data_IF_843293611154
#
_entry.id   IF_843293611154
#
_cell.length_a   1.000
_cell.length_b   1.000
_cell.length_c   1.000
_cell.angle_alpha   90.00
_cell.angle_beta   90.00
_cell.angle_gamma   90.00
#
_symmetry.space_group_name_H-M   'P 1'
#
loop_
_entity.id
_entity.type
_entity.pdbx_description
1 polymer ?
#
# COMPACT_ATOMS: atom_id res chain seq x y z
N UNK A 1 22.91 -13.64 -3.23
CA UNK A 1 22.76 -12.85 -4.06
C UNK A 1 23.02 -11.45 -3.81
N UNK A 2 23.52 -10.35 -5.35
CA UNK A 2 23.16 -9.46 -5.02
C UNK A 2 22.17 -8.33 -4.74
N UNK A 3 22.13 -7.71 -3.75
CA UNK A 3 20.89 -6.63 -3.42
C UNK A 3 20.46 -5.90 -4.24
N UNK A 4 19.60 -5.34 -4.52
CA UNK A 4 19.09 -3.91 -4.85
C UNK A 4 19.47 -2.96 -4.09
N UNK A 5 20.09 -1.96 -4.69
CA UNK A 5 20.11 -0.91 -4.35
C UNK A 5 18.73 -0.08 -3.55
N UNK A 6 18.24 -0.20 -2.43
CA UNK A 6 17.02 0.74 -2.07
C UNK A 6 17.57 2.31 -1.93
N UNK A 7 18.21 2.69 -0.98
CA UNK A 7 18.48 3.86 -0.91
C UNK A 7 19.99 4.82 -1.01
N UNK A 8 19.47 5.69 -0.84
CA UNK A 8 20.66 6.59 -1.25
C UNK A 8 21.68 7.00 0.03
N UNK A 9 22.77 6.28 0.01
CA UNK A 9 24.37 6.71 0.78
C UNK A 9 24.30 8.24 0.29
N UNK A 10 25.56 8.22 1.60
CA UNK A 10 25.48 9.67 1.73
C UNK A 10 26.51 10.45 1.35
N UNK A 11 27.83 9.35 0.41
CA UNK A 11 28.17 10.02 -0.90
C UNK A 11 27.00 10.27 -1.92
N UNK A 12 26.45 9.28 -2.42
CA UNK A 12 25.28 9.69 -3.47
C UNK A 12 24.51 11.05 -3.03
N UNK A 13 23.91 10.95 -1.89
CA UNK A 13 23.54 12.51 -1.64
C UNK A 13 24.20 13.39 -1.70
N UNK A 14 25.89 14.00 -1.23
CA UNK A 14 26.86 14.64 -1.68
C UNK A 14 26.70 14.88 -3.13
N UNK A 15 26.93 13.94 -4.12
CA UNK A 15 26.74 14.21 -5.48
C UNK A 15 25.33 14.73 -6.01
N UNK A 16 24.51 14.15 -5.47
CA UNK A 16 22.63 14.97 -6.21
C UNK A 16 22.98 16.16 -5.13
N UNK A 17 23.14 16.73 -4.26
CA UNK A 17 23.08 18.03 -3.86
C UNK A 17 24.02 18.79 -4.32
N UNK A 18 24.97 18.95 -4.90
CA UNK A 18 25.57 19.30 -5.66
C UNK A 18 25.07 19.47 -7.35
N UNK A 19 24.61 18.24 -7.59
CA UNK A 19 24.29 18.70 -9.07
C UNK A 19 23.00 19.32 -9.34
N UNK A 20 22.02 19.36 -7.80
CA UNK A 20 20.97 19.81 -7.82
C UNK A 20 21.36 21.68 -7.23
N UNK A 21 22.17 21.76 -6.70
CA UNK A 21 22.45 23.30 -6.23
C UNK A 21 22.94 24.06 -7.34
N UNK A 22 23.28 23.81 -8.61
CA UNK A 22 23.74 23.99 -9.90
C UNK A 22 22.71 24.22 -10.85
N UNK A 23 21.39 23.14 -10.51
CA UNK A 23 20.56 23.26 -11.38
C UNK A 23 18.96 24.68 -10.56
N UNK A 24 18.87 24.18 -9.77
CA UNK A 24 18.29 24.92 -8.85
C UNK A 24 18.07 25.75 -7.63
N UNK A 25 19.16 26.29 -7.51
CA UNK A 25 19.54 27.57 -6.52
C UNK A 25 19.15 28.50 -7.26
N UNK A 26 18.17 29.66 -6.60
CA UNK A 26 18.00 30.90 -7.21
C UNK A 26 16.54 30.84 -8.66
N UNK A 27 16.26 29.61 -8.51
CA UNK A 27 14.59 29.48 -9.30
C UNK A 27 13.59 29.12 -8.12
N UNK A 28 12.61 29.92 -8.49
CA UNK A 28 11.23 30.12 -7.97
C UNK A 28 10.68 28.42 -7.65
N UNK A 29 9.93 28.19 -6.98
CA UNK A 29 9.09 27.16 -6.66
C UNK A 29 7.58 27.14 -7.38
N UNK A 30 7.26 26.53 -8.58
CA UNK A 30 6.32 27.14 -9.22
C UNK A 30 4.98 26.47 -8.40
N UNK A 31 4.94 25.35 -8.13
CA UNK A 31 4.05 24.02 -7.66
C UNK A 31 4.70 22.86 -7.29
N UNK A 32 3.29 22.46 -6.27
CA UNK A 32 4.10 21.12 -5.57
C UNK A 32 2.35 20.13 -5.67
N UNK A 33 3.22 18.60 -6.15
CA UNK A 33 2.47 17.88 -6.39
C UNK A 33 2.70 16.95 -5.39
N UNK A 34 1.70 15.66 -5.74
CA UNK A 34 1.82 14.51 -4.72
C UNK A 34 1.61 13.13 -5.78
N UNK A 35 2.52 12.18 -6.09
CA UNK A 35 1.80 11.36 -7.02
C UNK A 35 1.17 9.95 -6.46
N UNK A 36 2.00 9.88 -5.14
CA UNK A 36 0.87 9.08 -4.10
C UNK A 36 1.31 9.47 -2.91
N UNK A 37 0.64 8.37 -1.42
CA UNK A 37 0.83 9.14 -0.17
C UNK A 37 2.40 9.47 0.28
N UNK A 38 3.75 8.63 -0.51
CA UNK A 38 4.82 8.80 -0.26
C UNK A 38 6.30 9.76 -0.96
N UNK A 39 5.46 9.60 -2.25
CA UNK A 39 6.24 10.57 -3.35
C UNK A 39 5.71 12.30 -3.97
N UNK A 40 6.09 12.94 -3.31
CA UNK A 40 6.11 14.35 -3.71
C UNK A 40 7.20 14.92 -5.02
N UNK A 41 6.33 16.17 -5.55
CA UNK A 41 6.92 16.33 -6.82
C UNK A 41 6.78 17.97 -6.69
N UNK A 42 7.81 18.50 -6.81
CA UNK A 42 8.68 20.29 -6.51
C UNK A 42 8.83 20.73 -7.97
N UNK A 43 7.79 21.54 -8.45
CA UNK A 43 8.22 21.98 -9.87
C UNK A 43 8.81 23.34 -10.11
N UNK A 44 10.14 23.19 -10.21
CA UNK A 44 10.49 24.86 -10.69
C UNK A 44 10.52 25.24 -11.79
N UNK A 45 10.30 26.57 -11.65
CA UNK A 45 10.35 27.37 -12.84
C UNK A 45 12.10 27.15 -13.38
N UNK A 46 13.07 26.42 -14.02
CA UNK A 46 14.33 27.23 -14.28
C UNK A 46 13.87 27.75 -15.77
N UNK A 47 14.41 29.26 -15.74
CA UNK A 47 14.47 29.88 -17.28
C UNK A 47 13.14 29.48 -17.60
N UNK A 48 13.18 28.81 -19.08
CA UNK A 48 12.31 28.47 -20.09
C UNK A 48 11.31 27.39 -19.85
N UNK A 49 12.89 26.41 -19.36
CA UNK A 49 12.13 24.71 -19.11
C UNK A 49 11.65 25.05 -17.31
N UNK A 50 11.13 23.42 -17.33
CA UNK A 50 10.25 23.31 -15.69
C UNK A 50 11.24 22.23 -15.62
N UNK A 51 11.98 21.95 -14.18
CA UNK A 51 12.43 21.02 -13.92
C UNK A 51 11.62 20.59 -12.32
N UNK A 52 11.46 19.18 -12.68
CA UNK A 52 10.89 18.73 -11.44
C UNK A 52 11.50 17.69 -10.23
N UNK A 53 11.56 18.54 -9.12
CA UNK A 53 12.59 17.24 -7.65
C UNK A 53 11.62 16.37 -7.17
N UNK A 54 11.71 15.35 -7.48
CA UNK A 54 10.33 14.13 -7.03
C UNK A 54 11.71 13.80 -5.76
N UNK A 55 10.61 13.65 -4.66
CA UNK A 55 10.93 13.48 -3.13
C UNK A 55 10.21 12.31 -3.47
N UNK A 56 10.52 10.95 -2.65
CA UNK A 56 10.41 9.97 -2.09
C UNK A 56 10.61 9.42 -0.86
N UNK A 57 8.96 9.88 0.29
CA UNK A 57 9.82 9.67 1.61
C UNK A 57 10.99 8.62 2.52
N UNK A 58 12.28 8.51 2.27
CA UNK A 58 13.10 7.66 3.10
C UNK A 58 14.04 6.84 2.21
N UNK A 59 13.41 7.28 0.71
CA UNK A 59 13.99 6.68 -0.59
C UNK A 59 14.86 7.22 -1.42
N UNK A 60 14.68 8.49 -1.75
CA UNK A 60 15.52 9.06 -2.60
C UNK A 60 14.88 10.65 -2.94
N UNK A 61 15.35 11.32 -3.82
CA UNK A 61 15.42 12.28 -4.55
C UNK A 61 16.05 12.62 -5.54
N UNK A 62 15.94 13.56 -6.68
CA UNK A 62 16.08 12.93 -8.21
C UNK A 62 15.05 14.21 -8.70
N UNK A 63 16.00 15.13 -9.40
CA UNK A 63 15.73 15.81 -10.82
C UNK A 63 14.75 14.73 -12.14
N UNK A 64 13.62 15.50 -12.38
CA UNK A 64 13.10 14.85 -13.81
C UNK A 64 13.32 15.61 -14.66
N UNK A 65 12.92 15.99 -15.74
CA UNK A 65 12.51 16.99 -17.01
C UNK A 65 10.71 16.81 -17.66
N UNK A 66 10.09 15.58 -17.01
CA UNK A 66 8.78 15.11 -17.14
C UNK A 66 8.28 14.40 -15.57
N UNK A 67 6.95 14.45 -15.62
CA UNK A 67 5.99 13.67 -14.82
C UNK A 67 4.97 13.75 -15.48
N UNK A 68 4.67 11.82 -14.83
CA UNK A 68 2.96 11.62 -14.73
C UNK A 68 2.12 12.33 -14.20
N UNK A 69 1.23 13.15 -14.13
CA UNK A 69 0.34 13.81 -14.20
C UNK A 69 -0.75 13.19 -13.10
N UNK A 70 -0.91 12.94 -11.90
CA UNK A 70 -1.62 12.76 -10.51
C UNK A 70 -2.37 14.17 -10.47
N UNK A 71 -3.98 14.45 -10.29
CA UNK A 71 -4.78 15.02 -10.83
C UNK A 71 -5.72 15.52 -9.35
N UNK A 72 -4.92 14.94 -8.08
CA UNK A 72 -5.69 15.72 -6.73
C UNK A 72 -4.45 15.56 -5.64
N UNK A 73 -3.89 17.14 -5.41
CA UNK A 73 -3.22 17.23 -4.51
C UNK A 73 -3.54 16.70 -3.13
N UNK A 74 -2.66 16.62 -2.35
CA UNK A 74 -3.22 15.55 -0.89
C UNK A 74 -3.13 16.85 0.14
N UNK A 75 -3.74 16.81 1.11
CA UNK A 75 -3.92 18.02 2.49
C UNK A 75 -2.55 18.39 2.46
N UNK A 76 -1.66 17.25 2.70
CA UNK A 76 0.02 17.43 3.25
C UNK A 76 0.58 18.33 1.92
N UNK A 77 0.75 17.76 0.62
CA UNK A 77 0.62 18.99 -0.56
C UNK A 77 0.04 20.38 -0.03
N UNK A 78 -1.28 20.81 0.35
CA UNK A 78 -1.24 21.50 0.41
C UNK A 78 -0.60 22.40 1.60
N UNK A 79 -0.36 22.10 2.66
CA UNK A 79 0.57 22.84 3.67
C UNK A 79 1.79 23.15 2.97
N UNK A 80 2.36 22.33 2.04
CA UNK A 80 3.98 22.37 1.15
C UNK A 80 3.37 23.81 0.42
N UNK A 81 2.06 23.66 -0.05
CA UNK A 81 1.82 24.92 -1.22
C UNK A 81 2.06 26.31 -0.45
N UNK A 82 0.99 25.83 1.01
CA UNK A 82 0.80 27.35 1.58
C UNK A 82 1.84 28.03 1.96
N UNK A 83 2.98 26.81 2.27
CA UNK A 83 4.28 28.06 3.10
C UNK A 83 6.08 28.09 1.82
N UNK A 84 5.58 26.88 0.83
CA UNK A 84 6.87 26.78 -0.39
C UNK A 84 6.82 27.91 -1.36
N UNK A 85 5.23 27.60 -2.24
CA UNK A 85 5.18 27.94 -3.24
C UNK A 85 5.30 29.24 -3.49
N UNK A 86 6.15 29.39 -5.12
CA UNK A 86 6.18 31.00 -5.37
C UNK A 86 7.88 31.42 -4.69
N UNK A 87 8.16 30.64 -3.56
CA UNK A 87 9.20 31.35 -3.10
C UNK A 87 10.66 30.33 -3.83
N UNK A 88 11.83 31.51 -3.52
CA UNK A 88 12.74 31.04 -4.48
C UNK A 88 13.53 30.17 -3.72
N UNK A 89 14.21 29.16 -4.16
CA UNK A 89 15.10 28.25 -3.39
C UNK A 89 16.43 28.44 -3.03
N UNK A 90 17.06 29.28 -2.15
CA UNK A 90 18.43 29.77 -1.71
C UNK A 90 19.46 28.75 -1.60
N UNK A 91 19.40 27.44 -0.98
CA UNK A 91 20.35 26.50 -0.58
C UNK A 91 19.90 25.17 -0.28
N UNK A 92 20.77 24.72 -0.70
CA UNK A 92 20.31 22.89 -1.03
C UNK A 92 21.75 22.21 0.10
N UNK A 93 21.31 21.57 1.32
CA UNK A 93 22.05 21.00 2.23
C UNK A 93 22.32 19.62 2.68
N UNK A 94 23.61 18.82 2.58
CA UNK A 94 23.64 18.24 3.85
C UNK A 94 24.12 18.48 4.41
N UNK A 95 23.56 17.73 5.82
CA UNK A 95 24.16 18.27 7.32
C UNK A 95 24.99 17.23 8.02
N UNK A 96 26.28 17.64 8.39
CA UNK A 96 27.35 17.20 8.20
C UNK A 96 27.50 15.87 7.01
N UNK A 97 27.89 14.43 7.22
CA UNK A 97 27.88 13.04 6.35
C UNK A 97 27.09 12.33 6.77
N UNK A 98 25.54 12.86 7.08
CA UNK A 98 24.42 11.77 7.45
C UNK A 98 23.60 12.48 6.25
N UNK A 99 22.21 11.29 6.58
CA UNK A 99 21.48 11.20 4.90
C UNK A 99 20.58 12.20 5.49
N UNK A 100 20.83 13.56 5.89
CA UNK A 100 19.76 14.83 6.10
C UNK A 100 20.47 15.47 5.00
N UNK A 101 18.98 15.95 4.20
CA UNK A 101 19.55 17.36 3.64
C UNK A 101 18.52 18.25 3.80
N UNK A 102 18.45 19.41 3.41
CA UNK A 102 18.02 20.66 4.15
C UNK A 102 17.57 21.96 3.05
N UNK A 103 16.20 21.86 2.67
CA UNK A 103 16.36 22.90 1.46
C UNK A 103 15.94 23.71 1.99
N UNK A 104 16.43 25.38 1.69
CA UNK A 104 16.22 26.67 1.93
C UNK A 104 15.52 27.42 1.31
N UNK A 105 14.19 27.68 1.54
CA UNK A 105 13.22 28.41 0.56
C UNK A 105 12.69 30.21 1.44
N UNK A 106 13.15 31.02 0.37
CA UNK A 106 12.83 32.08 0.97
C UNK A 106 13.95 32.88 1.71
N UNK A 107 13.82 34.35 1.96
CA UNK A 107 15.33 34.84 2.78
C UNK A 107 14.07 35.74 3.95
N UNK A 108 14.99 35.98 5.17
CA UNK A 108 14.87 36.58 6.12
C UNK A 108 13.50 36.18 7.20
N UNK A 109 12.78 36.90 7.73
CA UNK A 109 11.78 36.94 7.79
C UNK A 109 10.53 35.86 7.28
N UNK A 110 10.91 35.46 6.41
CA UNK A 110 10.20 34.35 5.49
C UNK A 110 10.74 33.24 4.89
N UNK A 111 11.88 32.92 5.67
CA UNK A 111 12.79 31.37 5.45
C UNK A 111 11.92 30.10 5.78
N UNK A 112 11.29 29.61 5.06
CA UNK A 112 11.47 27.78 5.60
C UNK A 112 12.31 26.79 4.97
N UNK A 113 12.26 25.88 5.79
CA UNK A 113 13.26 24.54 5.58
C UNK A 113 12.18 23.37 5.24
N UNK A 114 12.71 22.67 4.26
CA UNK A 114 12.62 21.35 3.85
C UNK A 114 13.23 20.43 4.15
N UNK A 115 13.44 19.79 5.69
CA UNK A 115 14.25 18.96 5.71
C UNK A 115 14.01 17.43 5.71
N UNK A 116 14.88 16.91 4.78
CA UNK A 116 14.87 15.51 4.46
C UNK A 116 15.54 14.06 5.40
N UNK A 117 14.48 13.32 5.83
CA UNK A 117 15.61 12.38 6.39
C UNK A 117 15.23 11.16 5.64
N UNK A 118 16.53 10.76 4.94
CA UNK A 118 16.80 9.50 3.94
C UNK A 118 17.54 7.95 5.05
N UNK A 119 17.43 8.15 6.14
CA UNK A 119 17.28 6.79 6.93
C UNK A 119 16.13 6.31 7.67
N UNK A 120 16.25 5.03 8.18
CA UNK A 120 14.76 4.03 8.58
C UNK A 120 14.09 3.93 7.44
N UNK A 121 12.87 5.00 8.62
CA UNK A 121 11.58 4.68 7.58
C UNK A 121 11.49 6.39 6.60
N UNK A 122 12.62 6.79 6.57
CA UNK A 122 12.36 8.37 6.10
C UNK A 122 11.41 9.30 6.86
N UNK A 123 11.45 10.67 6.55
CA UNK A 123 10.63 11.91 7.07
C UNK A 123 11.05 12.77 6.31
N UNK A 124 9.88 13.64 5.91
CA UNK A 124 10.17 14.78 4.69
C UNK A 124 8.88 15.96 5.89
N UNK A 125 9.46 16.45 6.55
CA UNK A 125 9.91 17.80 7.58
C UNK A 125 9.61 19.34 7.12
N UNK A 126 8.88 19.93 7.12
CA UNK A 126 9.01 21.39 6.96
C UNK A 126 8.54 22.34 8.28
N UNK A 127 9.85 22.73 8.01
CA UNK A 127 10.08 24.24 9.27
C UNK A 127 10.17 25.25 9.13
N UNK A 128 9.83 26.24 10.24
CA UNK A 128 9.68 27.90 9.50
C UNK A 128 11.21 28.04 10.08
N UNK A 129 11.15 29.84 9.78
CA UNK A 129 12.73 30.43 10.42
C UNK A 129 13.84 29.91 11.08
N UNK A 130 13.05 29.44 12.27
CA UNK A 130 13.56 29.16 13.73
C UNK A 130 13.76 27.48 13.64
N UNK A 131 13.45 26.86 13.01
CA UNK A 131 13.49 25.38 12.70
C UNK A 131 12.03 24.82 13.23
N UNK A 132 11.41 25.46 14.73
CA UNK A 132 10.02 25.09 14.35
C UNK A 132 9.47 24.21 13.37
N UNK A 133 8.78 23.07 13.92
CA UNK A 133 8.69 22.21 12.45
C UNK A 133 7.15 22.53 12.55
N UNK A 134 6.37 22.87 11.28
CA UNK A 134 5.19 23.10 11.08
C UNK A 134 4.33 21.88 10.74
N UNK A 135 5.09 20.56 10.07
CA UNK A 135 4.56 19.71 9.43
C UNK A 135 5.16 18.50 9.03
N UNK A 136 5.43 17.20 9.37
CA UNK A 136 6.13 16.13 9.07
C UNK A 136 5.61 15.41 8.68
N UNK A 137 5.80 14.33 7.90
CA UNK A 137 5.39 12.82 7.64
C UNK A 137 5.37 11.43 8.69
N UNK A 138 6.36 11.48 9.49
CA UNK A 138 6.29 10.83 10.83
C UNK A 138 7.03 11.32 11.86
N UNK A 139 6.16 11.30 13.09
CA UNK A 139 6.70 11.42 14.26
C UNK A 139 7.58 10.62 14.80
N UNK A 140 8.72 10.58 15.73
CA UNK A 140 9.67 10.16 16.23
C UNK A 140 10.47 10.78 17.44
N UNK A 141 10.97 9.88 18.31
CA UNK A 141 11.56 10.38 19.61
C UNK A 141 12.96 10.04 19.64
N UNK A 142 13.85 10.74 19.93
CA UNK A 142 14.89 10.03 20.32
C UNK A 142 15.72 9.74 21.98
N UNK A 143 14.38 10.61 22.75
CA UNK A 143 14.50 10.72 23.92
C UNK A 143 13.46 11.22 24.68
N UNK A 144 12.90 10.69 25.94
CA UNK A 144 11.52 11.29 26.90
C UNK A 144 11.59 12.61 26.39
N UNK A 145 12.82 13.84 26.47
CA UNK A 145 13.03 14.75 26.01
C UNK A 145 12.98 15.54 24.35
N UNK A 146 13.31 14.39 23.55
CA UNK A 146 13.48 15.09 22.52
C UNK A 146 13.08 14.16 21.11
N UNK A 147 11.85 15.21 20.90
CA UNK A 147 11.07 14.92 19.84
C UNK A 147 10.97 15.63 18.62
N UNK A 148 10.54 14.94 17.33
CA UNK A 148 10.31 15.40 16.46
C UNK A 148 8.63 14.94 15.85
N UNK A 149 8.44 15.81 16.27
CA UNK A 149 7.12 16.50 16.39
C UNK A 149 6.36 17.89 16.05
N UNK A 150 5.45 18.21 15.46
CA UNK A 150 4.51 19.64 15.30
C UNK A 150 4.53 20.41 16.31
N UNK A 151 5.61 21.61 16.45
CA UNK A 151 5.51 22.87 16.95
C UNK A 151 7.02 22.70 17.70
N UNK A 152 7.39 21.40 18.31
CA UNK A 152 9.08 21.46 18.46
C UNK A 152 10.09 21.84 17.39
N UNK A 153 10.91 22.17 18.17
CA UNK A 153 12.74 22.81 17.27
C UNK A 153 13.12 21.57 16.45
N UNK A 154 13.36 21.22 15.43
CA UNK A 154 14.18 20.20 14.80
C UNK A 154 15.83 20.16 15.29
N UNK A 155 15.81 18.98 16.00
CA UNK A 155 16.60 18.42 16.84
C UNK A 155 18.55 18.09 16.06
N UNK A 156 18.32 18.99 15.23
CA UNK A 156 19.70 18.71 14.22
C UNK A 156 20.87 18.19 15.50
N UNK A 157 21.17 18.19 17.24
CA UNK A 157 22.08 17.99 17.77
C UNK A 157 21.68 16.39 17.86
N UNK A 158 21.15 15.83 17.34
CA UNK A 158 20.56 14.45 17.58
C UNK A 158 20.43 13.46 16.18
N UNK A 159 19.82 14.16 15.15
CA UNK A 159 19.88 14.08 13.53
C UNK A 159 21.12 14.12 12.47
N UNK A 160 22.26 14.72 13.12
CA UNK A 160 23.13 15.33 12.18
C UNK A 160 24.63 15.48 12.61
N UNK A 161 25.14 14.83 13.57
CA UNK A 161 26.26 15.04 14.59
C UNK A 161 27.44 14.65 13.53
N UNK A 162 27.63 13.87 12.30
CA UNK A 162 28.66 13.59 11.79
C UNK A 162 28.95 14.57 11.01
N UNK A 163 30.28 15.43 11.41
CA UNK A 163 30.76 16.26 9.87
C UNK A 163 32.33 15.50 9.96
N UNK A 164 32.45 15.49 8.44
CA UNK A 164 33.57 15.36 7.98
C UNK A 164 35.30 16.08 8.79
N UNK A 165 34.78 17.47 9.36
CA UNK A 165 35.82 17.74 9.49
C UNK A 165 36.15 17.35 11.38
N UNK A 166 35.24 17.06 12.04
CA UNK A 166 35.13 16.34 12.91
C UNK A 166 35.67 14.86 13.39
N UNK A 167 36.26 14.22 12.25
CA UNK A 167 36.47 12.99 12.17
C UNK A 167 38.08 13.02 12.78
N UNK A 168 37.79 12.58 13.64
CA UNK A 168 38.87 12.13 14.28
C UNK A 168 39.92 10.86 14.41
N UNK A 169 40.98 11.30 13.20
CA UNK A 169 41.90 10.59 11.87
C UNK A 169 43.20 10.05 12.78
N UNK A 170 43.44 10.74 14.09
CA UNK A 170 44.75 10.87 14.78
C UNK A 170 45.34 9.61 14.41
N UNK A 171 46.36 9.15 14.73
CA UNK A 171 46.83 7.94 15.37
C UNK A 171 46.64 7.66 17.07
N UNK A 172 46.63 8.75 17.82
CA UNK A 172 45.96 8.26 19.26
C UNK A 172 44.53 7.64 19.20
N UNK A 173 43.29 7.85 18.36
CA UNK A 173 42.35 7.57 18.36
C UNK A 173 42.48 6.15 17.49
N UNK A 174 43.33 5.93 16.42
CA UNK A 174 43.52 4.81 15.93
C UNK A 174 43.83 3.67 16.88
N UNK A 175 45.17 3.94 17.75
CA UNK A 175 45.31 3.15 18.75
C UNK A 175 44.13 2.43 19.55
N UNK A 176 43.74 3.85 20.27
CA UNK A 176 42.19 3.55 21.05
C UNK A 176 41.28 2.42 20.95
N UNK A 177 40.84 2.82 18.87
CA UNK A 177 40.09 1.88 18.61
C UNK A 177 40.12 0.33 19.05
N UNK A 178 41.81 0.07 18.28
CA UNK A 178 42.57 -1.13 17.94
C UNK A 178 42.63 -1.66 19.58
N UNK A 179 42.97 -1.03 20.89
CA UNK A 179 43.04 -1.63 21.91
C UNK A 179 42.00 -1.49 22.50
N UNK A 180 40.70 -0.97 22.45
CA UNK A 180 39.56 -1.10 22.61
C UNK A 180 38.78 -2.69 22.50
N UNK A 181 39.05 -3.00 21.14
CA UNK A 181 39.09 -4.31 20.94
C UNK A 181 39.85 -5.38 19.94
N UNK A 182 41.13 -5.78 20.02
CA UNK A 182 41.65 -6.19 18.79
C UNK A 182 40.80 -7.49 18.09
N UNK A 183 42.09 -7.31 17.70
CA UNK A 183 41.26 -8.53 16.07
C UNK A 183 40.48 -8.57 15.79
N UNK A 184 39.84 -6.93 15.08
CA UNK A 184 38.75 -6.52 14.87
C UNK A 184 38.81 -6.63 13.04
N UNK A 185 38.72 -6.27 11.76
CA UNK A 185 38.58 -7.00 10.68
C UNK A 185 38.95 -4.82 10.33
N UNK A 186 40.15 -4.77 9.13
CA UNK A 186 40.43 -4.11 8.92
C UNK A 186 38.94 -2.71 8.26
N UNK A 187 38.46 -3.58 7.51
CA UNK A 187 36.86 -2.35 7.48
C UNK A 187 36.20 -2.03 8.27
N UNK A 188 36.21 -2.61 9.62
CA UNK A 188 35.43 -2.71 10.51
C UNK A 188 35.94 -1.52 11.48
N UNK A 189 37.09 -1.29 11.30
CA UNK A 189 38.16 0.04 12.38
C UNK A 189 37.58 1.08 11.49
N UNK A 190 38.09 1.06 9.76
CA UNK A 190 38.04 1.91 8.62
C UNK A 190 36.63 2.66 8.94
N UNK A 191 34.94 1.81 9.52
CA UNK A 191 34.05 2.26 9.27
C UNK A 191 33.65 2.72 10.49
N UNK A 192 34.24 2.80 11.53
CA UNK A 192 34.48 3.61 12.75
C UNK A 192 34.98 4.75 12.88
N UNK A 193 35.79 4.72 11.83
CA UNK A 193 36.77 6.34 11.95
C UNK A 193 36.45 6.98 10.92
N UNK A 194 35.65 6.32 9.95
CA UNK A 194 35.15 7.40 8.94
C UNK A 194 33.99 7.02 8.37
N UNK A 195 33.11 7.38 9.07
CA UNK A 195 31.89 6.38 9.86
C UNK A 195 30.38 6.99 7.82
N UNK A 196 31.23 7.87 7.05
CA UNK A 196 30.56 8.10 5.77
C UNK A 196 30.83 7.18 4.50
N UNK A 197 31.75 6.32 4.50
CA UNK A 197 32.08 5.10 3.64
C UNK A 197 30.78 4.00 4.02
N UNK A 198 30.40 3.81 2.68
CA UNK A 198 29.66 2.35 2.68
C UNK A 198 30.45 1.12 2.78
N UNK A 199 29.50 0.12 2.43
CA UNK A 199 30.72 -1.15 2.73
C UNK A 199 31.73 -1.55 1.13
N UNK A 200 30.89 -1.66 0.00
CA UNK A 200 31.64 -1.27 -1.57
C UNK A 200 32.44 -0.53 -1.67
N UNK A 201 32.49 0.86 -1.25
CA UNK A 201 33.76 1.43 -1.18
C UNK A 201 35.27 1.35 -0.83
N UNK A 202 34.23 0.64 1.17
CA UNK A 202 35.57 0.64 1.72
C UNK A 202 36.52 -0.58 1.46
N UNK A 203 35.57 -1.69 0.60
CA UNK A 203 36.12 -2.91 0.07
C UNK A 203 37.12 -2.48 -1.00
N UNK A 204 36.68 -1.66 -1.38
CA UNK A 204 37.20 -0.85 -3.02
C UNK A 204 38.42 -0.40 -2.31
N UNK A 205 38.76 0.44 -1.71
CA UNK A 205 39.91 1.31 -1.52
C UNK A 205 41.04 0.83 -0.58
N UNK A 206 40.62 -0.57 0.26
CA UNK A 206 41.79 -1.04 0.46
C UNK A 206 41.85 -2.14 0.05
N UNK A 207 41.32 -2.53 -1.51
CA UNK A 207 41.65 -3.27 -2.28
C UNK A 207 42.77 -2.15 -3.47
N UNK A 208 42.41 -1.45 -3.42
CA UNK A 208 43.30 -0.71 -4.37
C UNK A 208 44.72 -0.17 -3.40
N UNK A 209 44.83 -0.25 -2.65
CA UNK A 209 46.06 -0.69 -1.66
C UNK A 209 46.96 -1.75 -1.20
N UNK A 210 46.21 -2.69 -1.81
CA UNK A 210 46.41 -4.18 -1.59
C UNK A 210 46.38 -5.27 -0.90
N UNK A 211 45.44 -4.76 0.16
CA UNK A 211 45.64 -4.77 1.58
C UNK A 211 44.08 -5.74 1.90
N UNK A 212 44.04 -6.85 2.77
CA UNK A 212 42.80 -7.22 2.53
C UNK A 212 41.64 -6.95 4.19
N UNK A 213 40.54 -6.73 3.42
CA UNK A 213 39.31 -6.15 3.76
C UNK A 213 38.94 -6.88 5.40
N UNK A 214 39.43 -8.21 5.36
CA UNK A 214 38.75 -9.29 6.67
C UNK A 214 40.10 -9.21 7.31
N UNK A 215 41.15 -9.01 7.45
CA UNK A 215 42.64 -8.89 7.66
C UNK A 215 42.25 -8.60 9.69
N UNK A 216 42.60 -9.58 10.19
CA UNK A 216 42.30 -9.01 11.52
C UNK A 216 43.41 -8.48 12.45
N UNK A 217 43.07 -7.03 12.72
CA UNK A 217 43.99 -5.76 13.11
C UNK A 217 44.37 -6.16 15.06
N UNK A 218 45.47 -6.25 14.90
CA UNK A 218 45.97 -6.15 16.41
C UNK A 218 46.89 -4.95 16.72
N UNK A 219 48.17 -5.02 15.94
CA UNK A 219 49.34 -3.97 16.12
C UNK A 219 49.58 -3.27 14.95
N UNK A 220 48.91 -3.26 14.25
CA UNK A 220 49.39 -3.16 12.11
C UNK A 220 48.45 -1.73 12.54
N UNK A 221 49.10 -0.61 13.09
CA UNK A 221 48.82 0.90 13.03
C UNK A 221 48.63 1.92 11.91
N UNK A 222 49.87 1.52 11.83
CA UNK A 222 50.29 2.37 10.19
C UNK A 222 49.62 1.24 8.73
N UNK A 223 49.25 0.54 9.20
CA UNK A 223 48.73 -0.01 7.90
C UNK A 223 47.32 0.36 8.10
N UNK A 224 46.88 0.67 9.02
CA UNK A 224 45.00 1.16 9.24
C UNK A 224 44.91 2.49 9.10
N UNK A 225 46.16 3.62 9.97
CA UNK A 225 46.52 5.49 8.99
C UNK A 225 46.47 5.61 7.53
N UNK A 226 47.24 4.59 6.79
CA UNK A 226 47.00 4.60 5.68
C UNK A 226 45.98 4.62 4.52
N UNK A 227 45.07 3.57 5.03
CA UNK A 227 43.58 3.40 4.71
C UNK A 227 42.78 4.88 5.08
N UNK A 228 42.89 5.23 6.12
CA UNK A 228 42.15 6.28 7.15
C UNK A 228 42.46 7.19 5.59
N UNK A 229 43.69 7.81 5.86
CA UNK A 229 44.29 8.86 4.86
C UNK A 229 43.72 8.68 3.77
N UNK A 230 43.95 7.56 2.74
CA UNK A 230 43.54 7.33 2.03
C UNK A 230 42.14 7.69 1.15
N UNK A 231 41.04 7.29 2.41
CA UNK A 231 39.86 7.32 2.45
C UNK A 231 39.09 8.99 2.64
N UNK A 232 39.99 9.79 3.59
CA UNK A 232 39.60 10.56 3.84
C UNK A 232 40.28 11.59 2.53
N UNK A 233 41.50 11.57 1.77
CA UNK A 233 41.51 12.31 0.44
C UNK A 233 40.88 11.92 -0.81
N UNK A 234 39.98 10.34 -0.55
CA UNK A 234 39.74 10.40 -1.74
C UNK A 234 38.21 11.12 -1.47
N UNK A 235 37.83 11.28 0.13
CA UNK A 235 36.30 11.75 0.12
C UNK A 235 36.76 13.28 -0.12
N UNK A 236 37.95 13.99 0.29
CA UNK A 236 37.70 15.07 -0.22
C UNK A 236 37.55 15.76 -1.73
N UNK A 237 38.61 14.63 -2.29
CA UNK A 237 38.15 14.85 -3.71
C UNK A 237 36.92 14.71 -4.43
N UNK A 238 36.69 13.43 -4.21
CA UNK A 238 34.68 13.56 -4.34
C UNK A 238 33.91 14.98 -3.91
N UNK A 239 34.02 15.37 -3.03
CA UNK A 239 33.27 16.45 -2.50
C UNK A 239 33.55 17.94 -3.36
N UNK A 240 35.28 17.44 -3.80
CA UNK A 240 35.07 18.84 -4.47
C UNK A 240 35.12 18.74 -5.76
N UNK A 241 34.18 17.51 -6.31
CA UNK A 241 34.01 17.50 -7.88
C UNK A 241 32.67 18.67 -8.00
N UNK A 242 32.85 19.37 -9.34
CA UNK A 242 31.64 20.44 -9.66
C UNK A 242 30.24 19.31 -10.44
N UNK A 243 30.55 17.97 -10.70
CA UNK A 243 30.09 17.25 -11.52
C UNK A 243 30.32 16.03 -11.35
N UNK A 244 29.34 15.06 -11.51
CA UNK A 244 29.48 13.58 -11.34
C UNK A 244 28.85 13.04 -12.58
N UNK A 245 29.16 11.84 -13.10
CA UNK A 245 29.02 11.28 -13.91
C UNK A 245 28.22 10.04 -13.23
N UNK A 246 27.20 9.59 -14.02
CA UNK A 246 26.10 8.65 -13.36
C UNK A 246 26.66 6.93 -13.52
N UNK A 247 26.68 5.84 -12.84
CA UNK A 247 26.42 4.44 -13.35
C UNK A 247 25.54 4.03 -13.16
N UNK A 248 25.00 2.88 -14.00
CA UNK A 248 24.09 1.85 -13.68
C UNK A 248 24.34 0.69 -13.95
N UNK A 249 24.61 -0.56 -12.73
CA UNK A 249 24.94 -1.78 -12.76
C UNK A 249 24.32 -2.40 -12.49
N UNK A 250 23.91 -3.58 -13.97
CA UNK A 250 23.22 -4.18 -14.23
C UNK A 250 24.21 -6.13 -13.92
N UNK A 251 23.57 -6.95 -13.96
CA UNK A 251 24.30 -8.59 -13.49
C UNK A 251 24.81 -8.80 -15.05
N UNK A 252 24.13 -8.51 -15.75
CA UNK A 252 24.33 -9.14 -17.27
C UNK A 252 24.09 -7.99 -18.44
N UNK A 253 24.22 -7.95 -19.73
CA UNK A 253 23.76 -7.31 -20.63
C UNK A 253 22.81 -8.27 -21.32
N UNK A 254 21.43 -7.00 -20.83
CA UNK A 254 19.93 -7.81 -22.18
C UNK A 254 20.32 -8.90 -22.90
N UNK A 255 19.51 -9.62 -22.84
CA UNK A 255 19.82 -10.56 -23.92
C UNK A 255 18.98 -10.27 -25.35
N UNK A 256 18.10 -9.45 -25.29
CA UNK A 256 17.66 -8.83 -26.41
C UNK A 256 17.63 -7.25 -26.22
N UNK A 257 17.86 -6.21 -27.43
CA UNK A 257 17.54 -5.27 -27.09
C UNK A 257 16.41 -4.05 -26.79
N UNK A 258 15.29 -5.16 -26.96
CA UNK A 258 13.46 -4.86 -26.23
C UNK A 258 13.69 -4.83 -24.81
N UNK A 259 14.67 -5.98 -24.37
CA UNK A 259 14.95 -6.22 -22.72
C UNK A 259 15.29 -5.41 -21.86
N UNK A 260 15.07 -4.82 -21.22
CA UNK A 260 15.27 -3.50 -20.10
C UNK A 260 16.19 -4.16 -19.42
N UNK A 261 17.40 -3.31 -19.31
CA UNK A 261 18.58 -3.61 -18.17
C UNK A 261 17.80 -4.28 -16.75
N UNK A 262 17.80 -4.94 -15.96
CA UNK A 262 17.60 -5.34 -14.78
C UNK A 262 18.88 -4.90 -13.57
N UNK A 263 18.85 -3.46 -13.32
CA UNK A 263 19.68 -2.59 -12.83
C UNK A 263 19.69 -3.19 -11.36
N UNK A 264 20.70 -3.30 -10.86
CA UNK A 264 20.93 -3.98 -9.34
C UNK A 264 21.51 -2.36 -8.36
N UNK A 265 22.50 -1.71 -8.94
CA UNK A 265 22.95 -0.71 -8.52
C UNK A 265 23.29 0.41 -9.51
N UNK A 266 23.13 1.60 -8.53
CA UNK A 266 23.09 2.90 -9.29
C UNK A 266 25.03 3.57 -8.59
N UNK A 267 25.58 4.45 -9.28
CA UNK A 267 26.51 5.06 -8.09
C UNK A 267 27.54 6.32 -9.10
N UNK A 268 27.78 7.63 -8.53
CA UNK A 268 28.13 8.83 -9.01
C UNK A 268 29.90 8.25 -9.18
N UNK A 269 30.93 7.23 -8.99
CA UNK A 269 31.62 6.61 -9.35
C UNK A 269 31.81 5.05 -9.76
N UNK A 270 32.91 4.78 -10.56
CA UNK A 270 33.17 3.92 -11.40
C UNK A 270 33.79 3.19 -10.17
N UNK A 271 33.13 2.08 -9.08
CA UNK A 271 33.54 1.47 -8.16
C UNK A 271 34.14 0.10 -8.81
N UNK A 272 35.71 -0.37 -8.37
CA UNK A 272 35.77 -1.70 -8.47
C UNK A 272 34.95 -3.03 -9.06
N UNK A 273 34.24 -2.77 -7.33
CA UNK A 273 33.22 -3.73 -7.51
C UNK A 273 32.06 -3.99 -8.97
N UNK A 274 32.21 -3.16 -9.61
CA UNK A 274 31.67 -3.21 -11.21
C UNK A 274 32.36 -3.64 -12.01
N UNK A 275 33.68 -4.34 -12.13
CA UNK A 275 34.48 -5.32 -12.67
C UNK A 275 34.14 -6.18 -13.07
N UNK A 276 33.92 -6.55 -14.47
CA UNK A 276 33.24 -7.77 -15.19
C UNK A 276 31.63 -7.59 -15.39
N UNK A 277 31.03 -6.54 -14.69
CA UNK A 277 29.32 -6.55 -14.76
C UNK A 277 29.34 -5.76 -15.85
N UNK A 278 27.78 -5.40 -16.21
CA UNK A 278 27.45 -4.85 -17.31
C UNK A 278 27.28 -3.26 -16.51
N UNK A 279 27.80 -2.40 -17.26
CA UNK A 279 27.75 -1.05 -16.48
C UNK A 279 27.06 0.19 -17.73
N UNK A 280 26.12 0.89 -17.39
CA UNK A 280 25.86 2.01 -18.31
C UNK A 280 26.59 3.41 -17.70
N UNK A 281 27.02 3.72 -18.32
CA UNK A 281 27.63 4.88 -18.33
C UNK A 281 26.60 6.65 -18.49
N UNK A 282 26.26 7.29 -17.76
CA UNK A 282 25.06 8.69 -18.24
C UNK A 282 26.09 9.95 -17.50
N UNK A 283 25.57 10.90 -18.43
CA UNK A 283 26.38 12.05 -18.21
C UNK A 283 26.15 12.87 -16.85
N UNK A 284 25.29 12.64 -15.81
CA UNK A 284 24.82 13.44 -14.73
C UNK A 284 25.05 11.75 -13.79
N UNK A 285 24.73 11.95 -12.28
CA UNK A 285 23.89 11.07 -11.42
C UNK A 285 23.23 11.29 -10.93
N UNK A 286 22.42 12.51 -11.53
CA UNK A 286 20.99 12.53 -11.31
C UNK A 286 20.57 11.30 -12.51
N UNK A 287 20.92 11.39 -13.51
CA UNK A 287 20.19 10.33 -14.86
C UNK A 287 20.44 8.87 -14.28
N UNK A 288 21.69 8.74 -14.39
CA UNK A 288 21.44 7.64 -13.37
C UNK A 288 20.75 7.01 -12.29
N UNK A 289 20.30 8.34 -11.33
CA UNK A 289 18.95 7.75 -10.27
C UNK A 289 18.15 7.60 -11.09
N UNK A 290 17.38 8.80 -11.98
CA UNK A 290 16.27 8.52 -12.27
C UNK A 290 16.01 7.49 -13.13
N UNK A 291 17.13 7.12 -14.17
CA UNK A 291 16.94 5.54 -14.98
C UNK A 291 16.51 4.46 -13.96
N UNK A 292 17.15 4.44 -12.98
CA UNK A 292 17.18 3.30 -12.15
C UNK A 292 15.79 3.13 -11.29
N UNK A 293 15.22 4.18 -11.11
CA UNK A 293 14.02 4.25 -10.10
C UNK A 293 13.31 3.81 -11.15
N UNK A 294 13.01 4.66 -12.54
CA UNK A 294 11.72 4.85 -13.62
C UNK A 294 11.96 2.91 -13.94
N UNK A 295 12.75 2.50 -13.73
CA UNK A 295 12.73 0.82 -13.98
C UNK A 295 12.22 -0.07 -12.63
N UNK A 296 12.34 0.27 -11.12
CA UNK A 296 11.56 0.18 -10.16
C UNK A 296 10.17 0.61 -10.23
N UNK A 297 10.35 1.21 -10.37
CA UNK A 297 8.35 1.81 -9.72
C UNK A 297 7.74 1.39 -10.91
N UNK A 298 8.02 1.42 -12.03
CA UNK A 298 7.01 0.34 -13.28
C UNK A 298 6.79 -0.84 -12.74
N UNK A 299 8.03 -1.73 -11.91
CA UNK A 299 7.81 -3.15 -11.60
C UNK A 299 6.91 -3.20 -10.09
N UNK A 300 6.81 -2.17 -10.12
CA UNK A 300 5.74 -2.41 -8.56
C UNK A 300 4.50 -1.85 -9.16
N UNK A 301 4.41 -0.84 -9.28
CA UNK A 301 2.83 -0.94 -10.21
C UNK A 301 2.47 -1.69 -10.96
N UNK A 302 3.16 -2.72 -11.71
CA UNK A 302 2.73 -3.60 -12.66
C UNK A 302 2.52 -4.89 -11.48
N UNK A 303 2.99 -5.02 -10.07
CA UNK A 303 2.41 -5.89 -9.52
C UNK A 303 0.98 -5.73 -8.76
N UNK A 304 1.48 -4.46 -8.03
CA UNK A 304 0.39 -3.78 -7.41
C UNK A 304 -1.13 -4.04 -8.03
N UNK A 305 -1.03 -3.96 -9.51
CA UNK A 305 -1.97 -3.36 -10.50
C UNK A 305 -2.93 -5.07 -10.53
N UNK A 306 -1.66 -5.52 -10.48
CA UNK A 306 -2.50 -7.48 -10.07
C UNK A 306 -3.20 -7.75 -8.94
N UNK A 307 -2.61 -7.42 -7.85
CA UNK A 307 -2.50 -7.69 -6.61
C UNK A 307 -4.64 -6.95 -6.76
N UNK A 308 -4.81 -5.52 -7.23
CA UNK A 308 -6.06 -5.02 -7.16
C UNK A 308 -6.89 -5.58 -7.84
N UNK A 309 -6.80 -5.83 -8.89
CA UNK A 309 -7.61 -6.79 -9.91
C UNK A 309 -7.90 -8.02 -9.23
N UNK A 310 -7.16 -8.37 -8.63
CA UNK A 310 -7.40 -10.20 -7.87
C UNK A 310 -8.14 -9.97 -6.80
N UNK A 311 -7.99 -8.70 -5.79
CA UNK A 311 -8.69 -8.43 -4.46
C UNK A 311 -9.88 -7.86 -5.26
N UNK A 312 -10.73 -7.15 -6.18
CA UNK A 312 -11.82 -6.78 -6.71
C UNK A 312 -12.49 -7.80 -7.00
N UNK A 313 -11.86 -8.95 -8.12
CA UNK A 313 -12.47 -10.29 -7.96
C UNK A 313 -12.93 -10.88 -6.31
N UNK A 314 -12.00 -11.20 -6.14
CA UNK A 314 -12.41 -11.42 -4.40
C UNK A 314 -13.85 -11.28 -3.90
N UNK A 315 -13.40 -9.73 -3.87
CA UNK A 315 -14.16 -9.21 -2.66
C UNK A 315 -15.65 -8.97 -3.59
N UNK A 316 -16.07 -9.25 -4.71
CA UNK A 316 -17.31 -9.05 -5.79
C UNK A 316 -17.58 -10.94 -5.27
N UNK A 317 -16.40 -11.41 -5.44
CA UNK A 317 -17.09 -13.51 -4.68
C UNK A 317 -17.66 -13.31 -3.71
N UNK A 318 -16.93 -12.90 -2.62
CA UNK A 318 -17.63 -12.49 -1.17
C UNK A 318 -18.87 -11.88 -0.92
N UNK A 319 -18.99 -10.74 -1.74
CA UNK A 319 -20.22 -9.79 -1.27
C UNK A 319 -21.69 -10.89 -2.03
N UNK A 320 -21.16 -11.20 -2.83
CA UNK A 320 -21.91 -12.23 -3.84
C UNK A 320 -22.64 -13.34 -3.02
N UNK A 321 -21.78 -13.63 -2.16
CA UNK A 321 -22.04 -15.20 -1.44
C UNK A 321 -22.82 -14.40 0.18
N UNK A 322 -21.90 -13.41 0.64
CA UNK A 322 -22.48 -12.57 1.99
C UNK A 322 -23.84 -12.61 1.55
N UNK A 323 -24.30 -11.98 0.58
CA UNK A 323 -25.82 -11.70 0.04
C UNK A 323 -26.81 -13.18 -0.26
N UNK A 324 -26.64 -14.20 -0.79
CA UNK A 324 -27.05 -15.14 -0.99
C UNK A 324 -27.24 -16.06 0.51
N UNK A 325 -26.10 -15.64 1.55
CA UNK A 325 -26.24 -16.34 2.83
C UNK A 325 -27.50 -15.34 3.77
N UNK A 326 -27.53 -14.39 3.46
CA UNK A 326 -28.32 -13.44 4.29
C UNK A 326 -29.86 -13.68 3.21
N UNK A 327 -30.07 -13.69 2.11
CA UNK A 327 -31.48 -14.19 1.10
C UNK A 327 -31.98 -15.75 2.32
N UNK A 328 -30.91 -16.46 1.87
CA UNK A 328 -31.15 -17.81 3.16
C UNK A 328 -31.91 -17.99 4.23
N UNK A 329 -30.81 -17.24 5.23
CA UNK A 329 -31.41 -16.64 6.45
C UNK A 329 -32.58 -16.22 6.90
N UNK A 330 -33.04 -15.01 5.80
CA UNK A 330 -34.16 -14.36 5.74
C UNK A 330 -35.38 -14.98 5.68
N UNK A 331 -34.93 -15.95 4.43
CA UNK A 331 -36.19 -17.26 4.42
C UNK A 331 -36.32 -18.10 5.30
N UNK A 332 -35.39 -18.33 6.14
CA UNK A 332 -35.34 -19.59 7.47
C UNK A 332 -36.64 -18.59 7.96
N UNK A 333 -35.83 -17.59 8.38
CA UNK A 333 -37.25 -16.69 9.99
C UNK A 333 -38.22 -16.72 9.43
N UNK A 334 -38.64 -16.04 7.91
CA UNK A 334 -40.13 -16.22 7.19
C UNK A 334 -40.81 -17.55 7.90
N UNK A 335 -40.13 -18.49 7.29
CA UNK A 335 -41.01 -19.97 7.18
C UNK A 335 -40.64 -20.61 8.97
N UNK A 336 -40.44 -20.14 10.12
CA UNK A 336 -40.13 -20.44 11.40
C UNK A 336 -41.40 -19.30 11.53
N UNK A 337 -41.51 -17.83 11.50
CA UNK A 337 -42.57 -17.37 11.77
C UNK A 337 -43.93 -17.16 11.02
N UNK A 338 -43.95 -17.71 9.93
CA UNK A 338 -45.15 -18.65 9.54
C UNK A 338 -45.53 -19.96 10.08
N UNK A 339 -44.67 -20.97 10.18
CA UNK A 339 -45.14 -22.04 10.71
C UNK A 339 -45.48 -21.56 12.51
N UNK A 340 -45.07 -21.26 13.43
CA UNK A 340 -45.49 -20.71 14.18
C UNK A 340 -47.14 -19.88 14.10
N UNK A 341 -47.08 -19.00 13.75
CA UNK A 341 -48.60 -18.84 13.61
C UNK A 341 -49.20 -19.41 12.92
N UNK A 342 -49.29 -20.25 12.48
CA UNK A 342 -50.23 -21.45 11.80
C UNK A 342 -50.58 -22.08 13.53
N UNK A 343 -49.12 -22.19 13.96
CA UNK A 343 -49.47 -23.30 15.08
C UNK A 343 -50.18 -22.73 16.38
N UNK A 344 -50.22 -20.95 16.75
CA UNK A 344 -50.97 -20.37 17.46
C UNK A 344 -52.65 -20.34 17.00
N UNK A 345 -52.58 -20.65 15.35
CA UNK A 345 -54.00 -20.32 15.01
C UNK A 345 -54.81 -21.80 14.64
N UNK A 346 -54.03 -23.03 14.94
CA UNK A 346 -54.48 -24.32 14.34
C UNK A 346 -55.86 -24.58 14.28
N UNK A 347 -56.30 -24.24 15.98
CA UNK A 347 -58.26 -24.64 15.52
C UNK A 347 -58.56 -23.62 14.41
N UNK A 348 -58.79 -22.39 13.97
CA UNK A 348 -59.05 -21.56 13.12
C UNK A 348 -58.26 -21.92 11.82
N UNK A 349 -57.50 -21.56 11.43
CA UNK A 349 -56.57 -22.75 10.27
C UNK A 349 -57.58 -23.51 9.80
N UNK A 350 -57.95 -24.77 10.88
CA UNK A 350 -58.62 -26.00 10.58
C UNK A 350 -59.77 -25.97 10.27
N UNK A 351 -60.40 -25.00 10.88
CA UNK A 351 -62.07 -24.51 10.74
C UNK A 351 -62.28 -24.36 9.56
N UNK A 352 -61.16 -23.05 8.85
CA UNK A 352 -61.47 -22.80 7.17
C UNK A 352 -61.41 -24.00 6.11
N UNK A 353 -60.26 -24.69 6.60
CA UNK A 353 -59.91 -25.39 5.55
C UNK A 353 -61.25 -26.56 5.34
N UNK A 354 -61.60 -27.27 6.87
CA UNK A 354 -62.77 -27.84 6.52
C UNK A 354 -64.28 -26.83 6.52
N UNK A 355 -64.27 -26.09 6.22
CA UNK A 355 -65.47 -25.16 6.24
C UNK A 355 -65.24 -25.04 4.03
N UNK A 356 -64.11 -24.86 3.55
CA UNK A 356 -63.65 -24.74 2.16
C UNK A 356 -64.05 -26.17 1.82
N UNK A 357 -62.87 -27.21 2.15
CA UNK A 357 -63.45 -28.63 1.96
C UNK A 357 -65.40 -28.90 1.51
N UNK A 358 -65.85 -28.97 2.98
CA UNK A 358 -67.14 -28.76 2.33
C UNK A 358 -68.20 -28.65 1.58
N UNK A 359 -67.67 -27.13 0.96
CA UNK A 359 -67.85 -26.59 -0.17
C UNK A 359 -67.54 -27.28 -1.18
N UNK A 360 -66.41 -27.82 -1.41
CA UNK A 360 -66.17 -28.37 -2.61
C UNK A 360 -66.78 -29.52 -3.01
N UNK A 361 -66.58 -30.49 -1.62
CA UNK A 361 -67.65 -32.00 -1.87
C UNK A 361 -68.67 -31.87 -2.38
N UNK A 362 -69.27 -30.51 -1.61
CA UNK A 362 -70.68 -30.35 -2.20
C UNK A 362 -70.82 -30.39 -3.70
N UNK A 363 -69.60 -29.65 -4.65
CA UNK A 363 -69.70 -29.66 -5.81
C UNK A 363 -69.88 -28.32 -5.91
N UNK A 364 -69.83 -27.39 -5.12
CA UNK A 364 -69.91 -25.40 -5.58
C UNK A 364 -68.28 -25.75 -6.12
N UNK A 365 -68.36 -24.49 -7.23
CA UNK A 365 -67.18 -24.23 -8.36
C UNK A 365 -66.39 -23.06 -7.04
N UNK A 366 -65.27 -23.26 -7.36
CA UNK A 366 -64.71 -22.19 -6.82
C UNK A 366 -64.97 -20.34 -7.31
N UNK A 367 -65.13 -20.09 -8.02
CA UNK A 367 -65.36 -19.03 -8.21
C UNK A 367 -66.91 -18.45 -7.23
N UNK A 368 -67.87 -19.14 -6.93
CA UNK A 368 -68.84 -19.09 -6.29
C UNK A 368 -68.29 -18.99 -4.59
N UNK A 369 -67.44 -20.25 -4.51
CA UNK A 369 -67.04 -20.36 -2.94
C UNK A 369 -66.13 -18.82 -3.02
N UNK A 370 -65.85 -18.25 -3.45
CA UNK A 370 -64.52 -16.83 -3.23
C UNK A 370 -65.98 -15.57 -3.27
N UNK A 371 -66.92 -15.44 -4.04
CA UNK A 371 -67.99 -14.64 -3.80
C UNK A 371 -68.77 -15.29 -2.64
N UNK A 372 -69.36 -16.15 -2.16
CA UNK A 372 -69.88 -16.40 -0.79
C UNK A 372 -68.57 -15.91 0.74
N UNK A 373 -67.94 -16.24 0.24
CA UNK A 373 -66.77 -16.05 1.45
C UNK A 373 -66.66 -14.60 1.73
N UNK A 374 -66.84 -13.68 0.21
CA UNK A 374 -66.55 -12.15 0.21
C UNK A 374 -67.77 -11.47 0.58
N UNK A 375 -69.13 -11.96 0.44
CA UNK A 375 -70.27 -11.67 1.22
C UNK A 375 -70.04 -12.09 3.08
N UNK A 376 -69.54 -13.16 3.17
CA UNK A 376 -69.63 -13.43 4.50
C UNK A 376 -68.25 -12.71 5.30
N UNK A 377 -67.53 -12.04 4.71
CA UNK A 377 -66.53 -10.95 5.30
C UNK A 377 -66.76 -9.44 5.48
N UNK A 378 -68.35 -9.29 4.75
CA UNK A 378 -68.74 -8.57 4.78
C UNK A 378 -70.09 -7.90 5.88
N UNK A 379 -70.37 -9.43 6.23
CA UNK A 379 -71.42 -9.49 7.58
C UNK A 379 -70.75 -9.69 8.70
N UNK A 380 -69.44 -9.70 8.57
CA UNK A 380 -68.05 -9.42 9.60
C UNK A 380 -67.68 -10.78 9.98
N UNK A 381 -67.60 -12.03 9.43
CA UNK A 381 -67.46 -13.27 9.96
C UNK A 381 -66.04 -13.25 10.59
N UNK A 382 -65.81 -13.92 11.57
CA UNK A 382 -63.79 -14.00 12.18
C UNK A 382 -63.22 -14.84 11.22
N UNK A 383 -63.55 -16.02 10.68
CA UNK A 383 -62.74 -16.86 10.05
C UNK A 383 -62.75 -16.37 8.26
N UNK A 384 -63.88 -15.78 8.24
CA UNK A 384 -63.93 -15.19 6.42
C UNK A 384 -62.55 -13.98 6.51
N UNK A 385 -62.77 -13.44 7.57
CA UNK A 385 -61.64 -11.56 7.20
C UNK A 385 -60.24 -12.41 7.47
N UNK A 386 -59.95 -13.55 8.03
CA UNK A 386 -58.59 -14.41 8.18
C UNK A 386 -58.30 -15.05 6.44
N UNK A 387 -59.47 -14.63 5.53
CA UNK A 387 -59.24 -15.41 4.32
C UNK A 387 -58.52 -14.01 3.50
N UNK A 388 -57.24 -14.41 3.42
CA UNK A 388 -56.62 -12.63 2.58
C UNK A 388 -56.94 -13.29 0.45
N UNK A 389 -56.88 -14.67 0.45
CA UNK A 389 -56.97 -14.85 -1.40
C UNK A 389 -57.19 -16.01 -1.32
N UNK A 390 -57.17 -16.82 -2.84
CA UNK A 390 -57.72 -17.98 -3.26
C UNK A 390 -56.94 -18.15 -4.36
N UNK A 391 -56.04 -19.51 -4.42
CA UNK A 391 -55.47 -19.69 -5.84
C UNK A 391 -55.96 -21.15 -6.25
N UNK A 392 -56.69 -21.12 -7.27
CA UNK A 392 -57.68 -21.80 -7.91
C UNK A 392 -56.95 -23.27 -8.43
N UNK A 393 -55.93 -22.96 -9.09
CA UNK A 393 -55.18 -23.86 -9.77
C UNK A 393 -54.58 -24.80 -8.80
N UNK A 394 -54.21 -24.38 -7.46
CA UNK A 394 -53.01 -25.24 -6.74
C UNK A 394 -53.64 -25.63 -5.11
N UNK A 395 -54.87 -25.36 -5.30
CA UNK A 395 -55.97 -26.10 -4.16
C UNK A 395 -55.15 -25.42 -2.88
N UNK A 396 -54.97 -24.08 -2.64
CA UNK A 396 -54.15 -23.23 -1.86
C UNK A 396 -54.99 -21.43 -1.73
N UNK A 397 -55.32 -21.76 -0.06
CA UNK A 397 -55.93 -20.48 0.23
C UNK A 397 -54.93 -19.70 1.31
N UNK A 398 -55.37 -18.32 0.88
CA UNK A 398 -54.11 -17.50 1.59
C UNK A 398 -54.75 -17.21 2.87
N UNK A 399 -54.57 -16.81 3.91
CA UNK A 399 -55.13 -17.00 5.55
C UNK A 399 -53.98 -15.67 6.17
N UNK A 400 -54.44 -14.52 6.88
CA UNK A 400 -54.00 -13.22 6.93
C UNK A 400 -53.81 -13.87 8.56
N UNK A 401 -52.46 -14.30 9.65
CA UNK A 401 -52.48 -14.62 10.68
C UNK A 401 -51.82 -13.72 11.27
N UNK A 402 -52.25 -13.13 12.59
CA UNK A 402 -51.41 -12.27 13.14
C UNK A 402 -50.86 -13.27 14.48
N UNK A 403 -50.48 -12.59 16.02
CA UNK A 403 -50.25 -13.69 17.40
C UNK A 403 -51.46 -12.87 18.11
N UNK A 404 -51.95 -14.12 18.46
CA UNK A 404 -52.82 -13.95 19.66
C UNK A 404 -52.59 -12.97 20.82
N UNK A 405 -51.13 -12.80 21.30
CA UNK A 405 -50.87 -12.57 22.53
C UNK A 405 -50.92 -10.23 22.34
N UNK A 406 -50.91 -10.07 20.72
CA UNK A 406 -50.44 -8.67 20.44
C UNK A 406 -51.51 -8.70 19.28
N UNK A 407 -52.11 -7.62 19.96
CA UNK A 407 -53.52 -7.23 18.94
C UNK A 407 -53.05 -5.99 17.97
N UNK A 408 -51.77 -5.39 18.29
CA UNK A 408 -51.03 -4.71 17.30
C UNK A 408 -50.07 -5.42 16.55
N UNK A 409 -49.95 -7.07 16.09
CA UNK A 409 -49.22 -7.50 15.25
C UNK A 409 -49.65 -7.43 13.69
N UNK A 410 -48.64 -7.62 13.29
CA UNK A 410 -48.65 -6.83 11.63
C UNK A 410 -49.16 -8.60 11.30
N UNK A 411 -50.15 -8.59 10.54
CA UNK A 411 -50.72 -9.68 10.07
C UNK A 411 -49.87 -10.19 8.55
N UNK A 412 -49.60 -11.70 9.09
CA UNK A 412 -49.00 -12.01 7.38
C UNK A 412 -49.64 -12.81 6.95
N UNK A 413 -49.22 -12.67 5.48
CA UNK A 413 -50.58 -13.52 4.53
C UNK A 413 -49.68 -15.08 4.44
N UNK A 414 -50.06 -16.15 4.46
CA UNK A 414 -49.71 -17.49 4.52
C UNK A 414 -50.49 -18.15 3.70
N UNK A 415 -49.80 -19.28 2.69
CA UNK A 415 -50.56 -20.06 1.97
C UNK A 415 -50.76 -21.24 2.23
N UNK A 416 -51.87 -21.82 2.62
CA UNK A 416 -52.53 -22.73 2.96
C UNK A 416 -52.97 -23.87 2.15
N UNK A 417 -52.34 -25.09 2.28
CA UNK A 417 -52.48 -26.33 1.53
C UNK A 417 -53.74 -27.06 2.06
N UNK A 418 -55.40 -26.57 1.56
CA UNK A 418 -56.43 -27.39 1.54
C UNK A 418 -56.47 -29.01 1.55
N UNK A 419 -55.62 -29.49 1.15
CA UNK A 419 -56.24 -30.50 0.90
C UNK A 419 -54.89 -31.74 1.79
N UNK A 420 -54.51 -30.57 3.05
CA UNK A 420 -53.90 -31.10 4.46
C UNK A 420 -54.49 -30.46 5.91
N UNK A 421 -54.35 -31.18 6.80
CA UNK A 421 -54.27 -30.75 7.51
C UNK A 421 -53.44 -29.14 7.83
N UNK A 422 -54.15 -28.40 9.24
CA UNK A 422 -53.57 -27.06 9.48
C UNK A 422 -51.91 -27.60 10.30
N UNK A 423 -52.23 -28.93 10.73
CA UNK A 423 -50.85 -29.57 11.27
C UNK A 423 -49.96 -29.59 10.46
N UNK A 424 -49.90 -30.35 9.04
CA UNK A 424 -49.96 -30.77 8.51
C UNK A 424 -49.40 -29.52 7.78
N UNK A 425 -49.71 -28.87 7.16
CA UNK A 425 -48.94 -27.17 6.54
C UNK A 425 -48.07 -26.79 7.57
N UNK A 426 -48.29 -26.45 8.48
CA UNK A 426 -47.46 -25.75 9.74
C UNK A 426 -45.89 -26.62 9.65
N UNK A 427 -46.08 -28.25 9.47
CA UNK A 427 -44.84 -28.82 9.36
C UNK A 427 -43.80 -28.84 8.29
N UNK A 428 -44.92 -28.74 7.27
CA UNK A 428 -44.32 -28.76 5.92
C UNK A 428 -43.24 -27.19 5.94
N UNK A 429 -43.70 -25.96 6.77
CA UNK A 429 -42.82 -24.57 6.66
C UNK A 429 -41.62 -24.99 7.71
N UNK A 430 -41.87 -25.99 8.56
CA UNK A 430 -40.48 -26.78 9.22
C UNK A 430 -39.52 -27.34 8.13
N UNK A 431 -39.81 -28.33 7.61
CA UNK A 431 -39.36 -29.53 6.79
C UNK A 431 -38.61 -28.47 5.74
N UNK A 432 -39.50 -27.08 4.83
CA UNK A 432 -38.85 -26.25 4.18
C UNK A 432 -37.43 -25.38 4.94
N UNK A 433 -38.07 -25.26 5.82
CA UNK A 433 -36.60 -24.46 6.57
C UNK A 433 -35.72 -25.46 6.88
N UNK A 434 -35.68 -26.86 7.19
CA UNK A 434 -34.43 -28.03 7.63
C UNK A 434 -33.63 -27.82 6.53
N UNK A 435 -34.52 -28.19 5.51
CA UNK A 435 -34.24 -27.87 3.79
C UNK A 435 -33.24 -27.13 3.45
N UNK A 436 -33.39 -25.95 4.39
CA UNK A 436 -32.65 -24.26 3.75
C UNK A 436 -31.35 -24.20 4.49
N UNK A 437 -32.01 -24.86 5.54
CA UNK A 437 -30.71 -25.01 6.98
C UNK A 437 -29.47 -26.18 6.32
N UNK A 438 -29.68 -27.06 5.95
CA UNK A 438 -29.23 -28.22 5.47
C UNK A 438 -27.80 -27.39 4.31
N UNK A 439 -28.44 -26.61 2.91
CA UNK A 439 -27.78 -25.85 1.82
C UNK A 439 -27.63 -24.91 2.85
N UNK A 440 -27.83 -24.08 3.57
CA UNK A 440 -26.42 -23.41 4.24
C UNK A 440 -25.70 -24.15 5.00
N UNK A 441 -25.32 -25.21 5.73
CA UNK A 441 -24.42 -25.70 6.43
C UNK A 441 -23.71 -26.15 5.16
N UNK A 442 -23.93 -26.57 3.84
CA UNK A 442 -22.88 -26.59 2.81
C UNK A 442 -22.43 -25.29 2.02
N UNK A 443 -23.00 -24.14 2.27
CA UNK A 443 -22.16 -23.11 2.21
C UNK A 443 -21.35 -22.32 3.36
N UNK A 444 -21.63 -22.93 4.16
CA UNK A 444 -20.95 -22.97 5.45
C UNK A 444 -19.13 -23.16 4.58
N UNK A 445 -19.03 -24.39 4.16
CA UNK A 445 -17.69 -25.06 3.85
C UNK A 445 -17.20 -24.10 2.83
N UNK A 446 -18.49 -23.19 1.78
CA UNK A 446 -17.52 -22.28 0.80
C UNK A 446 -16.77 -21.38 1.75
N UNK A 447 -17.13 -20.81 3.30
CA UNK A 447 -16.33 -19.82 3.58
C UNK A 447 -14.90 -20.39 4.24
N UNK A 448 -14.57 -21.65 4.04
CA UNK A 448 -13.20 -22.28 4.39
C UNK A 448 -12.53 -22.37 2.88
N UNK A 449 -13.51 -22.64 1.59
CA UNK A 449 -13.00 -22.29 0.17
C UNK A 449 -13.08 -20.92 -0.06
N UNK A 450 -13.26 -19.88 0.61
CA UNK A 450 -12.83 -18.30 0.18
C UNK A 450 -11.56 -17.79 0.92
N UNK A 451 -11.09 -18.82 2.07
CA UNK A 451 -9.61 -18.52 2.23
C UNK A 451 -8.72 -19.02 0.98
N UNK A 452 -8.88 -20.20 0.69
CA UNK A 452 -8.36 -20.55 0.08
C UNK A 452 -8.26 -20.52 -1.81
N UNK A 453 -9.43 -19.84 -2.22
CA UNK A 453 -9.70 -19.01 -3.36
C UNK A 453 -9.03 -17.74 -3.22
N UNK A 454 -9.10 -17.29 -2.20
CA UNK A 454 -8.23 -15.80 -2.12
C UNK A 454 -6.33 -16.14 -2.69
N UNK A 455 -5.68 -17.46 -1.87
CA UNK A 455 -4.48 -17.95 -2.70
C UNK A 455 -4.55 -18.30 -3.70
N UNK A 456 -5.52 -19.08 -4.50
CA UNK A 456 -5.76 -19.65 -5.56
C UNK A 456 -6.15 -18.03 -6.60
N UNK A 457 -6.64 -17.21 -6.65
CA UNK A 457 -6.92 -16.39 -7.58
C UNK A 457 -5.71 -15.45 -7.35
N UNK A 458 -4.50 -15.22 -6.70
CA UNK A 458 -3.78 -14.38 -6.98
C UNK A 458 -2.54 -15.49 -7.38
N UNK A 459 -2.60 -17.00 -7.69
CA UNK A 459 -1.85 -17.69 -7.94
C UNK A 459 -2.28 -17.41 -9.46
N UNK A 460 -3.32 -17.93 -10.04
CA UNK A 460 -3.60 -17.90 -11.39
C UNK A 460 -3.15 -16.06 -12.01
N UNK A 461 -3.67 -15.56 -11.29
CA UNK A 461 -3.48 -14.29 -12.11
C UNK A 461 -1.85 -14.51 -12.37
N UNK A 462 -1.32 -14.51 -11.41
CA UNK A 462 0.18 -14.17 -11.75
C UNK A 462 0.59 -15.42 -12.49
N UNK A 463 -0.01 -16.50 -12.78
CA UNK A 463 0.25 -17.59 -13.74
C UNK A 463 -0.07 -16.82 -15.20
N UNK A 464 -1.33 -16.33 -15.36
CA UNK A 464 -1.92 -15.88 -16.38
C UNK A 464 -1.09 -14.97 -17.26
N UNK A 465 -0.53 -13.93 -16.66
CA UNK A 465 0.70 -12.77 -16.33
C UNK A 465 1.87 -13.71 -16.95
N UNK A 466 2.37 -14.42 -16.63
CA UNK A 466 3.38 -15.20 -16.96
C UNK A 466 3.37 -15.88 -18.11
N UNK A 467 2.34 -16.49 -18.98
CA UNK A 467 1.80 -16.90 -20.00
C UNK A 467 1.36 -15.73 -21.06
N UNK A 468 1.25 -14.80 -20.93
CA UNK A 468 0.67 -13.77 -21.88
C UNK A 468 2.31 -12.89 -21.76
N UNK A 469 2.99 -12.86 -20.80
CA UNK A 469 4.23 -12.58 -21.67
C UNK A 469 5.35 -13.49 -22.23
N UNK A 470 4.96 -14.82 -21.90
CA UNK A 470 5.45 -15.79 -22.44
C UNK A 470 4.67 -15.99 -24.12
N UNK A 471 3.94 -15.64 -24.29
CA UNK A 471 3.17 -15.77 -25.78
C UNK A 471 3.11 -14.25 -26.55
N UNK A 472 3.56 -13.24 -25.87
CA UNK A 472 3.93 -12.77 -26.58
C UNK A 472 5.11 -12.28 -27.04
N UNK A 473 6.06 -12.83 -26.41
CA UNK A 473 7.46 -13.32 -26.68
C UNK A 473 7.63 -14.71 -27.76
N UNK A 474 6.28 -15.21 -27.93
CA UNK A 474 6.56 -16.11 -29.08
C UNK A 474 5.87 -15.91 -30.33
N UNK A 475 4.89 -15.08 -30.31
CA UNK A 475 4.27 -14.64 -31.02
C UNK A 475 5.60 -13.59 -31.91
N UNK A 476 6.20 -12.63 -30.86
CA UNK A 476 7.44 -12.16 -31.93
C UNK A 476 8.53 -12.62 -32.27
N UNK A 477 8.70 -13.85 -31.86
CA UNK A 477 9.64 -14.84 -32.39
C UNK A 477 9.53 -15.57 -33.66
N UNK A 478 8.19 -15.44 -34.13
CA UNK A 478 7.55 -15.77 -35.48
C UNK A 478 7.51 -14.83 -36.74
N UNK A 479 8.09 -13.39 -36.39
CA UNK A 479 8.07 -12.29 -36.83
C UNK A 479 9.30 -11.66 -37.71
N UNK A 480 10.31 -13.05 -37.22
CA UNK A 480 11.65 -12.09 -37.56
C UNK A 480 12.19 -13.14 -38.49
#
# INVERSE_FOLDING_TARGET
>A
MMKNKIRLTALDIMALVAELKQKLIGTRLSNIYNIDSKTYVFKFSVQESKSYLIIENGLRFNLSDTIEKNKVPSGFTMKFRKFLRSRRLESIEQIGVERVVVFTFGREDHTYYLILELYSQGNIILADKDYRIIQLTRQHEFSENVKVAPNEIYPFEYTATNYLEKFDTSMERIVKVISEKPGQKLKEIVFKLVPCLHQALTDDIIQQLKMNQNEKIVNQYENVKKVVDYAMDYINKYRAQAQYKGYLCAKEAPKDAEQKPKFFDFAADKAAYYEGKYVIETPTFNEAVHQYFLVVDRQEENKQSIEDIAWKKFENIKQDQMSRIQKLQAEQDEYIIKAGLIQENIDDVQAIIDIIQKMMDNGIPWDKIQRMINDSKKEGNPLSNMIGGMNLKQNKVTILLGNKDDEYSDLIQIEIDITQSAYQNARKYYESKKKIETKNQNQGSCRISIKISREDCIERDRERKKQNIESVKLKKKVLV
#
